data_IF_196711004572
#
_entry.id   IF_196711004572
#
_cell.length_a   1.000
_cell.length_b   1.000
_cell.length_c   1.000
_cell.angle_alpha   90.00
_cell.angle_beta   90.00
_cell.angle_gamma   90.00
#
_symmetry.space_group_name_H-M   'P 1'
#
loop_
_entity.id
_entity.type
_entity.pdbx_description
1 polymer ?
#
# COMPACT_ATOMS: atom_id res chain seq x y z
N UNK A 1 71.86 -31.49 2.85
CA UNK A 1 73.34 -31.54 2.54
C UNK A 1 73.49 -30.04 1.69
N UNK A 2 74.28 -29.29 2.18
CA UNK A 2 74.74 -28.23 1.72
C UNK A 2 73.74 -26.82 1.44
N UNK A 3 73.44 -25.84 2.05
CA UNK A 3 74.19 -24.47 2.39
C UNK A 3 74.40 -23.70 0.57
N UNK A 4 74.30 -22.65 0.20
CA UNK A 4 75.08 -21.81 0.50
C UNK A 4 74.54 -20.05 0.84
N UNK A 5 75.80 -19.21 1.34
CA UNK A 5 75.48 -18.09 2.09
C UNK A 5 74.59 -16.76 1.50
N UNK A 6 75.04 -15.71 2.28
CA UNK A 6 73.96 -14.26 2.03
C UNK A 6 75.74 -13.59 2.13
N UNK A 7 75.32 -12.02 1.55
CA UNK A 7 75.30 -11.40 2.62
C UNK A 7 74.70 -10.02 2.07
N UNK A 8 74.14 -8.75 3.07
CA UNK A 8 74.26 -7.81 3.33
C UNK A 8 73.12 -6.70 2.30
N UNK A 9 72.61 -5.92 2.35
CA UNK A 9 72.00 -4.90 3.75
C UNK A 9 72.01 -3.49 3.52
N UNK A 10 70.82 -2.72 3.36
CA UNK A 10 70.03 -1.68 3.58
C UNK A 10 70.23 -0.44 2.73
N UNK A 11 69.41 0.94 3.34
CA UNK A 11 68.38 1.20 3.32
C UNK A 11 67.14 2.39 2.16
N UNK A 12 66.15 2.21 2.58
CA UNK A 12 65.61 3.56 2.48
C UNK A 12 64.89 5.27 1.49
N UNK A 13 63.91 5.15 1.17
CA UNK A 13 62.92 6.60 1.13
C UNK A 13 63.32 7.40 0.00
N UNK A 14 62.43 7.45 -0.96
CA UNK A 14 62.31 8.93 -1.95
C UNK A 14 61.51 8.53 -2.92
N UNK A 15 60.25 9.70 -3.07
CA UNK A 15 59.88 10.10 -4.09
C UNK A 15 59.17 9.64 -5.33
N UNK A 16 57.82 9.50 -5.53
CA UNK A 16 56.89 10.94 -5.96
C UNK A 16 57.29 11.26 -6.85
N UNK A 17 56.10 11.16 -8.07
CA UNK A 17 56.37 12.34 -9.10
C UNK A 17 56.41 11.54 -10.67
N UNK A 18 55.62 11.97 -11.71
CA UNK A 18 55.63 11.40 -13.08
C UNK A 18 55.60 10.06 -13.93
N UNK A 19 54.18 9.59 -13.69
CA UNK A 19 53.87 9.10 -15.27
C UNK A 19 52.38 9.06 -15.05
N UNK A 20 51.60 10.05 -15.82
CA UNK A 20 50.59 10.76 -16.14
C UNK A 20 50.60 11.89 -17.53
N UNK A 21 50.56 10.34 -18.67
CA UNK A 21 50.62 11.23 -19.61
C UNK A 21 51.21 10.01 -20.85
N UNK A 22 50.62 9.22 -21.33
CA UNK A 22 50.58 8.31 -22.41
C UNK A 22 48.95 7.24 -22.22
N UNK A 23 48.10 7.63 -22.91
CA UNK A 23 47.19 6.31 -23.44
C UNK A 23 45.90 6.95 -23.86
N UNK A 24 46.31 7.96 -25.11
CA UNK A 24 44.90 8.50 -25.69
C UNK A 24 45.47 8.35 -27.12
N UNK A 25 44.87 6.69 -27.94
CA UNK A 25 44.99 6.73 -29.20
C UNK A 25 44.13 4.85 -29.68
N UNK A 26 43.25 5.40 -29.92
CA UNK A 26 42.89 4.17 -30.56
C UNK A 26 41.91 2.76 -30.12
N UNK A 27 40.24 2.78 -30.39
CA UNK A 27 39.75 1.59 -30.62
C UNK A 27 38.22 1.99 -30.74
N UNK A 28 37.19 2.98 -31.40
CA UNK A 28 36.64 1.82 -32.25
C UNK A 28 35.51 0.97 -31.70
N UNK A 29 34.55 1.88 -32.29
CA UNK A 29 32.79 1.01 -32.56
C UNK A 29 32.47 0.21 -32.10
N UNK A 30 31.64 0.33 -30.77
CA UNK A 30 30.20 -0.51 -30.27
C UNK A 30 29.17 -0.12 -30.63
N UNK A 31 27.96 -0.44 -30.66
CA UNK A 31 26.63 0.28 -30.90
C UNK A 31 26.20 0.46 -28.97
N UNK A 32 26.09 1.67 -28.89
CA UNK A 32 25.70 2.47 -27.45
C UNK A 32 24.04 0.98 -27.63
N UNK A 33 24.19 0.55 -26.64
CA UNK A 33 22.71 0.25 -26.27
C UNK A 33 22.10 1.14 -25.51
N UNK A 34 21.18 1.68 -26.12
CA UNK A 34 20.25 2.66 -25.42
C UNK A 34 19.42 2.23 -24.51
N UNK A 35 20.51 2.19 -22.83
CA UNK A 35 19.82 1.61 -21.98
C UNK A 35 18.20 2.66 -21.94
N UNK A 36 17.17 1.93 -21.92
CA UNK A 36 16.03 2.56 -21.45
C UNK A 36 16.35 2.88 -20.18
N UNK A 37 16.37 4.21 -19.67
CA UNK A 37 15.98 4.79 -18.55
C UNK A 37 14.34 4.65 -18.35
N UNK A 38 14.04 3.30 -17.39
CA UNK A 38 12.88 3.67 -16.96
C UNK A 38 12.65 4.81 -15.94
N UNK A 39 12.27 5.25 -16.79
CA UNK A 39 11.74 6.84 -16.05
C UNK A 39 10.79 6.43 -14.55
N UNK A 40 11.32 6.61 -13.40
CA UNK A 40 10.38 6.67 -12.60
C UNK A 40 9.65 8.13 -12.13
N UNK A 41 8.23 7.90 -12.88
CA UNK A 41 7.39 8.42 -12.30
C UNK A 41 6.67 8.43 -11.18
N UNK A 42 7.82 9.03 -9.96
CA UNK A 42 7.24 9.03 -8.92
C UNK A 42 6.66 10.55 -9.41
N UNK A 43 5.56 11.21 -9.83
CA UNK A 43 5.08 12.38 -9.57
C UNK A 43 5.85 13.50 -8.53
N UNK A 44 6.57 14.20 -8.43
CA UNK A 44 6.29 15.49 -7.16
C UNK A 44 5.80 16.17 -7.72
N UNK A 45 4.85 16.47 -5.96
CA UNK A 45 4.41 17.35 -6.28
C UNK A 45 4.61 18.93 -6.26
N UNK A 46 5.16 19.30 -7.51
CA UNK A 46 5.69 20.87 -7.95
C UNK A 46 5.76 20.59 -9.01
N UNK A 47 4.41 21.17 -9.54
CA UNK A 47 4.01 21.89 -10.82
C UNK A 47 2.66 22.78 -10.66
N UNK A 48 2.03 23.79 -11.10
CA UNK A 48 0.52 24.34 -10.46
C UNK A 48 -0.11 24.01 -12.01
N UNK A 49 0.48 23.01 -12.80
CA UNK A 49 -0.42 22.90 -14.45
C UNK A 49 -0.82 21.18 -14.39
N UNK A 50 -1.17 19.96 -13.39
CA UNK A 50 -1.88 19.10 -13.59
C UNK A 50 -3.03 19.52 -12.64
N UNK A 51 -4.27 19.46 -13.72
CA UNK A 51 -5.78 19.39 -13.66
C UNK A 51 -6.05 17.84 -13.34
N UNK A 52 -6.77 17.54 -12.43
CA UNK A 52 -7.18 16.39 -11.96
C UNK A 52 -7.75 15.63 -12.84
N UNK A 53 -7.54 13.87 -13.09
CA UNK A 53 -8.42 12.98 -13.85
C UNK A 53 -9.59 13.65 -14.07
N UNK A 54 -10.55 13.26 -15.05
CA UNK A 54 -12.18 13.99 -14.39
C UNK A 54 -12.83 12.47 -15.01
N UNK A 55 -14.00 12.05 -14.75
CA UNK A 55 -14.44 11.27 -14.28
C UNK A 55 -15.94 11.38 -14.84
N UNK A 56 -16.44 10.13 -15.51
CA UNK A 56 -17.82 9.78 -16.08
C UNK A 56 -18.91 9.96 -14.39
N UNK A 57 -19.96 10.64 -14.65
CA UNK A 57 -20.85 10.29 -13.12
C UNK A 57 -21.27 8.89 -13.53
N UNK A 58 -21.21 8.30 -11.94
CA UNK A 58 -21.13 7.10 -12.04
C UNK A 58 -22.88 6.85 -12.01
N UNK A 59 -23.19 5.44 -12.35
CA UNK A 59 -24.98 4.92 -12.61
C UNK A 59 -24.99 5.08 -10.89
N UNK A 60 -26.26 5.81 -10.21
CA UNK A 60 -26.83 5.19 -9.07
C UNK A 60 -27.34 3.79 -8.70
N UNK A 61 -26.60 3.43 -7.46
CA UNK A 61 -26.95 2.06 -6.77
C UNK A 61 -28.43 2.51 -5.90
N UNK A 62 -28.76 1.42 -5.69
CA UNK A 62 -29.88 1.65 -4.47
C UNK A 62 -30.05 0.25 -3.66
N UNK A 63 -30.91 0.38 -2.28
CA UNK A 63 -30.73 -0.56 -1.34
C UNK A 63 -31.67 -1.72 -2.44
N UNK A 64 -31.58 -2.42 -1.98
CA UNK A 64 -32.33 -4.01 -2.31
C UNK A 64 -33.45 -4.34 -1.17
N UNK A 65 -34.53 -4.87 -1.77
CA UNK A 65 -35.56 -5.08 -1.15
C UNK A 65 -35.66 -5.83 0.48
N UNK A 66 -34.44 -6.28 0.77
CA UNK A 66 -33.56 -7.10 1.78
C UNK A 66 -33.08 -6.22 2.72
N UNK A 67 -32.79 -4.97 2.51
CA UNK A 67 -32.34 -3.71 3.36
C UNK A 67 -33.38 -3.26 3.77
N UNK A 68 -34.73 -3.85 3.82
CA UNK A 68 -35.83 -2.97 4.26
C UNK A 68 -36.04 -4.27 5.86
N UNK A 69 -35.48 -4.34 6.97
CA UNK A 69 -35.89 -5.42 7.59
C UNK A 69 -36.75 -4.51 8.63
N UNK A 70 -38.03 -4.73 8.81
CA UNK A 70 -38.98 -4.69 10.17
C UNK A 70 -39.14 -3.63 11.29
N UNK A 71 -38.75 -1.96 10.45
CA UNK A 71 -38.43 -1.08 11.35
C UNK A 71 -37.44 -0.72 12.10
N UNK A 72 -36.16 -1.47 11.99
CA UNK A 72 -34.60 -1.11 12.34
C UNK A 72 -33.92 -0.72 10.92
N UNK A 73 -33.41 0.74 10.95
CA UNK A 73 -32.24 1.05 10.14
C UNK A 73 -31.22 0.02 10.45
N UNK A 74 -30.42 -0.65 9.12
CA UNK A 74 -29.35 -1.43 9.29
C UNK A 74 -28.31 -0.59 9.46
N UNK A 75 -27.09 -1.52 10.35
CA UNK A 75 -26.46 -1.01 10.76
C UNK A 75 -25.27 -0.21 9.96
N UNK A 76 -24.56 1.19 9.68
CA UNK A 76 -24.04 1.85 8.74
C UNK A 76 -22.67 1.18 8.45
N UNK A 77 -22.45 0.78 7.37
CA UNK A 77 -21.27 -0.11 6.81
C UNK A 77 -20.36 1.18 6.61
N UNK A 78 -18.88 1.35 7.45
CA UNK A 78 -18.17 2.47 7.63
C UNK A 78 -17.10 2.12 6.70
N UNK A 79 -16.26 2.45 5.58
CA UNK A 79 -15.53 1.98 4.67
C UNK A 79 -14.62 3.32 4.94
N UNK A 80 -13.30 2.99 5.27
CA UNK A 80 -11.88 4.08 5.18
C UNK A 80 -10.84 3.87 4.02
N UNK A 81 -10.47 4.52 3.31
CA UNK A 81 -9.39 4.71 2.39
C UNK A 81 -8.75 5.75 2.59
N UNK A 82 -7.26 6.01 1.94
CA UNK A 82 -6.47 7.23 1.85
C UNK A 82 -7.30 7.71 0.50
N UNK A 83 -7.21 9.04 0.02
CA UNK A 83 -7.34 9.79 -0.92
C UNK A 83 -6.22 10.92 -0.88
N UNK A 84 -5.71 10.71 -2.63
CA UNK A 84 -4.58 11.42 -3.08
C UNK A 84 -4.78 11.66 -4.77
N UNK A 85 -4.26 12.75 -5.26
CA UNK A 85 -3.77 12.77 -6.87
C UNK A 85 -3.53 10.78 -7.19
N UNK A 86 -2.76 10.88 -7.08
CA UNK A 86 -2.11 9.71 -7.32
C UNK A 86 -2.71 8.82 -7.61
N UNK A 87 -3.79 8.35 -6.91
CA UNK A 87 -4.55 7.20 -6.58
C UNK A 87 -6.13 7.65 -6.93
N UNK A 88 -6.47 8.58 -6.93
CA UNK A 88 -7.91 8.95 -7.32
C UNK A 88 -8.70 8.17 -8.28
N UNK A 89 -8.03 8.11 -9.24
CA UNK A 89 -8.70 7.13 -10.34
C UNK A 89 -9.25 5.65 -9.89
N UNK A 90 -8.02 5.28 -9.24
CA UNK A 90 -8.26 3.56 -8.55
C UNK A 90 -9.40 3.88 -7.11
N UNK A 91 -9.11 4.91 -6.65
CA UNK A 91 -10.42 5.27 -6.18
C UNK A 91 -11.49 5.33 -6.43
N UNK A 92 -12.26 5.68 -7.31
CA UNK A 92 -13.17 6.26 -7.92
C UNK A 92 -13.44 4.82 -8.29
N UNK A 93 -12.48 4.15 -9.06
CA UNK A 93 -12.96 2.02 -9.15
C UNK A 93 -13.36 1.41 -8.03
N UNK A 94 -12.44 1.49 -6.88
CA UNK A 94 -13.04 0.61 -5.44
C UNK A 94 -14.79 1.58 -5.24
N UNK A 95 -14.46 2.76 -5.22
CA UNK A 95 -15.83 3.37 -4.41
C UNK A 95 -17.11 2.44 -5.54
N UNK A 96 -16.99 2.57 -7.34
CA UNK A 96 -18.04 1.74 -7.72
C UNK A 96 -18.06 0.49 -7.37
N UNK A 97 -17.06 -0.05 -7.53
CA UNK A 97 -17.21 -1.56 -7.34
C UNK A 97 -17.80 -2.18 -6.09
N UNK A 98 -17.49 -1.54 -4.84
CA UNK A 98 -18.42 -1.56 -3.67
C UNK A 98 -19.57 -1.21 -4.02
N UNK A 99 -19.78 -0.02 -4.42
CA UNK A 99 -21.58 0.26 -4.62
C UNK A 99 -22.40 -0.58 -5.49
N UNK A 100 -21.75 -0.83 -6.68
CA UNK A 100 -22.07 -1.54 -7.54
C UNK A 100 -22.27 -3.23 -6.83
N UNK A 101 -21.58 -3.79 -6.23
CA UNK A 101 -21.64 -5.32 -5.53
C UNK A 101 -22.56 -5.21 -3.97
N UNK A 102 -22.74 -4.53 -3.82
CA UNK A 102 -23.35 -4.24 -2.35
C UNK A 102 -24.89 -4.41 -2.61
N UNK A 103 -25.34 -5.16 -1.77
CA UNK A 103 -26.98 -5.05 -1.78
C UNK A 103 -27.71 -3.84 -1.11
N UNK A 104 -26.97 -3.47 -0.40
CA UNK A 104 -27.52 -2.16 0.34
C UNK A 104 -26.59 -1.12 0.31
N UNK A 105 -25.89 -0.56 -0.79
CA UNK A 105 -25.14 0.40 -1.11
C UNK A 105 -25.44 1.78 -0.77
N UNK A 106 -26.83 2.38 -0.22
CA UNK A 106 -26.92 3.65 0.52
C UNK A 106 -26.45 3.36 2.16
N UNK A 107 -26.35 2.37 2.78
CA UNK A 107 -26.29 2.00 4.01
C UNK A 107 -24.58 1.91 3.95
N UNK A 108 -23.60 2.29 3.57
CA UNK A 108 -22.25 2.37 3.12
C UNK A 108 -21.35 3.91 3.36
N UNK A 109 -21.01 4.26 4.31
CA UNK A 109 -20.37 5.31 4.38
C UNK A 109 -18.60 5.63 4.20
N UNK A 110 -18.68 6.46 3.09
CA UNK A 110 -17.14 6.69 2.94
C UNK A 110 -16.18 7.08 4.31
N UNK A 111 -14.72 6.97 4.70
CA UNK A 111 -14.52 7.96 5.39
C UNK A 111 -12.82 8.17 4.57
N UNK A 112 -12.88 8.98 4.03
CA UNK A 112 -11.14 9.50 3.10
C UNK A 112 -10.04 9.78 4.31
N UNK A 113 -9.19 9.75 4.24
CA UNK A 113 -7.89 9.92 4.59
C UNK A 113 -7.27 10.80 3.74
N UNK A 114 -6.84 11.77 3.50
CA UNK A 114 -6.24 13.02 2.55
C UNK A 114 -5.26 13.53 3.42
N UNK A 115 -3.83 13.95 3.02
CA UNK A 115 -2.67 14.89 3.49
C UNK A 115 -3.48 15.91 3.62
N UNK A 116 -4.18 16.45 2.77
CA UNK A 116 -4.30 18.37 2.24
C UNK A 116 -5.96 18.06 2.15
N UNK A 117 -6.82 18.80 2.86
CA UNK A 117 -8.39 19.57 2.08
C UNK A 117 -8.26 20.02 0.33
N UNK A 118 -7.70 19.37 -0.07
CA UNK A 118 -7.96 19.48 -1.69
C UNK A 118 -9.42 19.40 -2.00
N UNK A 119 -9.81 20.83 -1.96
CA UNK A 119 -11.69 20.85 -2.67
C UNK A 119 -11.64 20.55 -4.02
N UNK A 120 -10.70 19.96 -4.81
CA UNK A 120 -10.84 19.60 -6.17
C UNK A 120 -10.95 18.27 -5.94
N UNK A 121 -10.35 17.43 -5.11
CA UNK A 121 -10.48 15.81 -4.83
C UNK A 121 -11.92 15.66 -4.44
N UNK A 122 -12.21 16.75 -3.25
CA UNK A 122 -13.92 16.24 -2.62
C UNK A 122 -14.64 16.63 -4.17
N UNK A 123 -14.72 17.70 -4.91
CA UNK A 123 -15.09 17.81 -5.94
C UNK A 123 -15.34 16.88 -7.30
N UNK A 124 -14.58 16.68 -7.32
CA UNK A 124 -13.91 15.62 -8.49
C UNK A 124 -14.82 14.42 -7.79
N UNK A 125 -14.80 13.82 -6.32
CA UNK A 125 -15.87 12.53 -6.06
C UNK A 125 -17.30 12.85 -5.71
N UNK A 126 -17.40 14.25 -5.63
CA UNK A 126 -19.34 14.49 -5.50
C UNK A 126 -20.04 14.51 -6.68
N UNK A 127 -18.98 15.13 -7.95
CA UNK A 127 -18.91 14.63 -9.51
C UNK A 127 -19.23 13.56 -10.01
N UNK A 128 -18.37 12.77 -9.45
CA UNK A 128 -18.43 11.35 -10.05
C UNK A 128 -19.57 10.69 -9.35
N UNK A 129 -19.92 10.88 -7.69
CA UNK A 129 -20.75 10.14 -7.26
C UNK A 129 -21.84 11.06 -6.15
N UNK A 130 -23.07 11.87 -7.23
CA UNK A 130 -23.32 13.23 -6.46
C UNK A 130 -24.72 12.19 -4.99
N UNK A 131 -24.80 10.90 -5.14
CA UNK A 131 -25.54 10.51 -3.93
C UNK A 131 -24.55 9.55 -2.78
N UNK A 132 -23.24 9.79 -3.05
CA UNK A 132 -22.50 8.80 -2.32
C UNK A 132 -22.45 9.65 -0.80
N UNK A 133 -22.59 8.88 0.62
CA UNK A 133 -22.27 9.19 1.40
C UNK A 133 -20.73 9.58 1.96
N UNK A 134 -19.91 10.46 2.51
CA UNK A 134 -18.70 10.60 2.41
C UNK A 134 -18.10 11.43 3.31
N UNK A 135 -17.26 11.63 3.82
CA UNK A 135 -16.13 12.38 4.84
C UNK A 135 -14.83 12.20 4.33
N UNK A 136 -14.66 13.35 4.47
CA UNK A 136 -13.12 13.58 4.17
C UNK A 136 -12.30 13.96 5.32
N UNK A 137 -11.00 13.66 6.08
CA UNK A 137 -10.29 13.83 6.93
C UNK A 137 -8.82 13.86 6.88
N UNK A 138 -8.41 15.12 7.31
CA UNK A 138 -7.34 15.57 6.81
C UNK A 138 -6.27 14.93 7.98
N UNK A 139 -5.28 14.01 7.14
CA UNK A 139 -3.93 13.80 8.26
C UNK A 139 -2.81 14.76 8.26
N UNK A 140 -2.87 14.76 9.19
CA UNK A 140 -0.98 16.24 9.29
C UNK A 140 0.17 14.87 9.35
N UNK A 141 0.97 15.14 7.92
CA UNK A 141 2.11 14.20 7.70
C UNK A 141 3.29 14.52 8.95
N UNK A 142 2.89 15.96 9.65
CA UNK A 142 3.57 16.38 11.18
C UNK A 142 3.56 15.17 12.39
N UNK A 143 2.62 14.13 12.33
CA UNK A 143 2.18 12.86 12.91
C UNK A 143 3.45 11.70 12.83
N UNK A 144 4.28 12.03 11.76
CA UNK A 144 5.30 10.89 11.28
C UNK A 144 6.40 11.34 10.18
N UNK A 145 6.35 12.95 10.86
CA UNK A 145 7.77 13.69 10.49
C UNK A 145 8.69 12.88 11.84
N UNK A 146 9.93 12.44 10.99
CA UNK A 146 11.13 12.17 11.89
C UNK A 146 10.75 10.49 12.63
N UNK A 147 9.61 10.21 12.04
CA UNK A 147 9.37 8.73 12.21
C UNK A 147 9.62 7.84 11.09
N UNK A 148 9.80 8.20 9.73
CA UNK A 148 9.82 7.43 8.30
C UNK A 148 11.24 7.12 8.39
N UNK A 149 11.90 5.89 8.84
CA UNK A 149 12.53 5.83 7.42
C UNK A 149 13.25 5.15 6.35
N UNK A 150 13.66 5.65 5.28
CA UNK A 150 13.87 5.28 4.16
C UNK A 150 13.23 3.57 3.97
N UNK A 151 12.77 3.66 2.67
CA UNK A 151 12.22 2.29 1.84
C UNK A 151 13.31 2.29 1.03
N UNK A 152 13.58 1.12 0.22
CA UNK A 152 13.85 0.54 -0.40
C UNK A 152 13.02 0.88 -1.55
N UNK A 153 11.64 0.97 -1.21
CA UNK A 153 10.62 1.67 -2.27
C UNK A 153 10.36 3.43 -1.65
N UNK A 154 11.27 3.88 -2.66
CA UNK A 154 10.61 5.46 -1.88
C UNK A 154 9.45 6.09 -2.38
N UNK A 155 8.31 5.33 -3.49
CA UNK A 155 7.02 5.74 -2.59
C UNK A 155 6.22 4.85 -1.45
N UNK A 156 6.92 4.47 -0.80
CA UNK A 156 6.15 3.85 0.34
C UNK A 156 6.86 4.76 1.31
N UNK A 157 7.25 5.72 1.12
CA UNK A 157 7.53 6.69 2.94
C UNK A 157 7.23 8.16 2.69
N UNK A 158 5.81 8.03 1.34
CA UNK A 158 4.89 9.26 1.60
C UNK A 158 3.99 8.98 3.13
N UNK A 159 4.13 10.03 3.52
CA UNK A 159 3.23 10.45 5.12
C UNK A 159 1.94 9.47 4.53
N UNK A 160 1.16 9.98 3.58
CA UNK A 160 -0.70 9.25 3.38
C UNK A 160 -0.38 7.75 3.72
N UNK A 161 0.93 6.50 3.51
CA UNK A 161 0.74 5.45 3.72
C UNK A 161 0.87 4.42 4.87
N UNK A 162 1.15 6.15 6.21
CA UNK A 162 0.93 5.44 7.23
C UNK A 162 -0.05 6.18 8.21
N UNK A 163 -1.44 7.07 7.33
CA UNK A 163 -2.34 7.23 7.87
C UNK A 163 -3.25 6.47 8.05
N UNK A 164 -3.48 5.17 7.92
CA UNK A 164 -3.90 4.26 8.61
C UNK A 164 -4.29 3.79 10.27
N UNK A 165 -2.35 4.17 10.34
CA UNK A 165 -2.24 4.20 11.95
C UNK A 165 -3.13 4.80 12.67
N UNK A 166 -3.23 6.21 12.35
CA UNK A 166 -4.18 7.38 13.18
C UNK A 166 -5.39 7.31 12.99
N UNK A 167 -6.28 6.11 11.96
CA UNK A 167 -7.35 5.82 11.87
C UNK A 167 -8.40 6.25 12.46
N UNK A 168 -8.26 5.27 14.00
CA UNK A 168 -9.01 5.25 15.03
C UNK A 168 -9.07 6.96 15.49
N UNK A 169 -8.08 7.99 15.33
CA UNK A 169 -7.94 9.30 16.01
C UNK A 169 -9.08 10.40 15.04
N UNK A 170 -9.24 9.86 14.06
CA UNK A 170 -9.40 10.73 12.92
C UNK A 170 -10.82 10.74 12.47
N UNK A 171 -11.72 9.25 12.49
CA UNK A 171 -12.97 9.37 12.16
C UNK A 171 -13.73 9.58 13.77
N UNK A 172 -14.93 9.57 13.25
CA UNK A 172 -15.89 10.35 14.62
C UNK A 172 -15.65 9.28 15.78
N UNK A 173 -15.84 9.95 16.77
CA UNK A 173 -15.84 9.04 18.29
C UNK A 173 -16.55 7.85 18.51
N UNK A 174 -18.38 8.03 17.74
CA UNK A 174 -19.27 7.19 17.57
C UNK A 174 -18.65 6.30 16.84
N UNK A 175 -18.09 6.10 16.12
CA UNK A 175 -17.67 5.20 15.02
C UNK A 175 -17.36 3.82 15.56
N UNK A 176 -17.20 3.02 15.62
CA UNK A 176 -16.71 1.95 16.75
C UNK A 176 -16.20 0.86 15.79
N UNK A 177 -16.56 0.82 14.74
CA UNK A 177 -15.72 -0.24 13.79
C UNK A 177 -15.81 0.29 12.16
N UNK A 178 -14.45 0.02 11.42
CA UNK A 178 -14.17 0.36 10.53
C UNK A 178 -13.52 -0.81 9.01
N UNK A 179 -14.23 -0.73 7.96
CA UNK A 179 -13.37 -1.60 6.88
C UNK A 179 -12.54 -0.47 6.51
N UNK A 180 -11.19 -0.93 6.47
CA UNK A 180 -10.07 -0.16 6.16
C UNK A 180 -9.18 -0.91 4.33
N UNK A 181 -9.67 -0.39 3.27
CA UNK A 181 -9.24 -0.22 1.98
C UNK A 181 -8.11 0.41 1.44
N UNK A 182 -7.27 -0.15 0.70
CA UNK A 182 -6.55 0.69 -0.16
C UNK A 182 -7.02 0.85 -1.25
N UNK A 183 -6.52 1.96 -2.22
CA UNK A 183 -7.17 2.65 -3.26
C UNK A 183 -7.13 1.79 -4.55
N UNK A 184 -6.42 0.57 -4.81
CA UNK A 184 -5.87 -0.02 -5.73
C UNK A 184 -6.60 -1.42 -5.60
N UNK A 185 -7.78 -2.07 -5.49
CA UNK A 185 -8.91 -2.65 -5.76
C UNK A 185 -10.02 -2.38 -6.36
N UNK A 186 -10.64 -3.93 -6.74
CA UNK A 186 -12.00 -3.84 -6.70
C UNK A 186 -12.78 -4.64 -5.94
N UNK A 187 -14.03 -4.63 -5.22
CA UNK A 187 -14.80 -5.52 -4.71
C UNK A 187 -15.59 -5.89 -5.62
N UNK A 188 -15.80 -7.58 -5.39
CA UNK A 188 -17.08 -8.25 -6.35
C UNK A 188 -17.89 -8.84 -5.96
N UNK A 189 -18.15 -8.53 -4.47
CA UNK A 189 -18.96 -9.28 -3.23
C UNK A 189 -19.62 -8.37 -2.49
N UNK A 190 -21.10 -9.05 -1.61
CA UNK A 190 -21.20 -8.16 -0.90
C UNK A 190 -20.63 -7.89 0.04
N UNK A 191 -20.40 -5.91 0.40
CA UNK A 191 -18.83 -5.66 1.50
C UNK A 191 -19.92 -5.73 2.95
N UNK A 192 -21.40 -6.03 3.08
CA UNK A 192 -21.58 -6.08 4.40
C UNK A 192 -21.26 -8.02 5.10
N UNK A 193 -21.17 -8.77 4.02
CA UNK A 193 -20.20 -10.08 4.64
C UNK A 193 -18.10 -9.94 5.25
N UNK A 194 -18.42 -9.21 4.74
CA UNK A 194 -16.90 -8.32 5.22
C UNK A 194 -17.00 -8.13 6.69
N UNK A 195 -17.70 -6.89 6.36
CA UNK A 195 -18.42 -5.92 7.90
C UNK A 195 -18.54 -7.39 8.80
N UNK A 196 -19.87 -8.29 8.75
CA UNK A 196 -20.12 -9.39 9.59
C UNK A 196 -18.82 -10.26 9.69
N UNK A 197 -17.60 -10.01 9.64
CA UNK A 197 -16.62 -11.02 10.08
C UNK A 197 -16.77 -10.39 11.36
N UNK A 198 -16.61 -11.82 12.30
CA UNK A 198 -16.36 -11.76 13.95
C UNK A 198 -15.12 -11.79 14.08
N UNK A 199 -14.64 -10.69 15.27
CA UNK A 199 -13.42 -10.00 15.23
C UNK A 199 -13.25 -10.70 16.39
N UNK A 200 -13.66 -12.01 17.13
CA UNK A 200 -13.29 -12.64 18.26
C UNK A 200 -12.48 -12.32 19.44
N UNK A 201 -13.15 -10.93 19.52
CA UNK A 201 -12.32 -9.98 19.95
C UNK A 201 -10.80 -9.47 19.96
N UNK A 202 -10.70 -9.84 18.85
CA UNK A 202 -9.12 -9.03 18.23
C UNK A 202 -10.11 -7.38 18.13
N UNK A 203 -8.76 -6.92 17.46
CA UNK A 203 -8.44 -5.70 17.11
C UNK A 203 -8.42 -5.55 15.79
N UNK A 204 -7.91 -6.77 14.86
CA UNK A 204 -7.96 -6.35 13.56
C UNK A 204 -8.48 -7.89 13.18
N UNK A 205 -8.97 -8.30 11.99
CA UNK A 205 -9.29 -9.08 11.02
C UNK A 205 -8.54 -8.88 9.87
N UNK A 206 -8.10 -9.99 9.13
CA UNK A 206 -7.38 -9.55 7.79
C UNK A 206 -7.07 -10.90 7.10
N UNK A 207 -7.06 -11.57 6.27
CA UNK A 207 -6.40 -12.52 5.12
C UNK A 207 -5.21 -12.63 5.45
N UNK A 208 -4.29 -14.08 6.63
CA UNK A 208 -3.34 -13.99 6.80
C UNK A 208 -2.45 -15.17 5.96
N UNK A 209 -1.68 -14.65 5.23
CA UNK A 209 -0.69 -15.50 4.49
C UNK A 209 0.59 -16.59 5.34
N UNK A 210 0.01 -17.30 6.00
CA UNK A 210 1.08 -18.18 6.80
C UNK A 210 2.22 -19.10 5.76
N UNK A 211 2.27 -18.77 4.99
CA UNK A 211 2.81 -19.72 3.83
C UNK A 211 3.85 -18.70 3.24
N UNK A 212 4.02 -17.69 3.51
CA UNK A 212 4.86 -16.55 3.26
C UNK A 212 5.90 -17.18 4.27
N UNK A 213 7.14 -16.62 3.77
CA UNK A 213 7.97 -16.51 4.48
C UNK A 213 8.35 -15.40 5.49
N UNK A 214 7.76 -15.45 6.90
CA UNK A 214 7.37 -14.25 7.46
C UNK A 214 8.79 -13.33 7.71
N UNK A 215 10.02 -14.26 7.89
CA UNK A 215 11.25 -13.91 8.22
C UNK A 215 11.97 -12.52 7.41
N UNK A 216 11.48 -13.00 6.36
CA UNK A 216 11.67 -11.96 5.44
C UNK A 216 11.11 -10.18 5.46
N UNK A 217 10.23 -10.14 6.30
CA UNK A 217 9.67 -8.81 6.14
C UNK A 217 10.73 -8.28 7.62
N UNK A 218 11.71 -8.62 7.95
CA UNK A 218 12.78 -7.96 9.07
C UNK A 218 13.95 -8.21 8.72
N UNK A 219 15.15 -7.49 9.09
CA UNK A 219 16.42 -7.57 8.99
C UNK A 219 16.69 -8.60 9.86
N UNK A 220 17.95 -9.41 9.47
CA UNK A 220 18.95 -10.23 10.29
C UNK A 220 19.29 -8.81 11.77
N UNK A 221 19.28 -7.84 11.87
CA UNK A 221 19.95 -6.89 12.93
C UNK A 221 17.80 -6.68 14.20
N UNK A 222 16.91 -7.13 13.28
CA UNK A 222 16.06 -7.75 14.15
C UNK A 222 16.50 -9.25 14.60
N UNK A 223 16.34 -10.23 13.66
CA UNK A 223 16.60 -11.06 14.08
C UNK A 223 17.28 -11.70 15.50
N UNK A 224 18.81 -11.35 15.30
CA UNK A 224 19.87 -11.30 15.82
C UNK A 224 20.18 -10.58 17.19
N UNK A 225 19.00 -10.17 17.72
CA UNK A 225 18.87 -9.53 18.68
C UNK A 225 17.05 -9.75 19.49
N UNK A 226 18.00 -10.49 20.37
CA UNK A 226 17.12 -11.60 21.55
C UNK A 226 16.18 -10.32 21.70
N UNK A 227 16.26 -9.28 22.58
CA UNK A 227 15.73 -8.01 23.15
C UNK A 227 14.29 -7.76 22.59
N UNK A 228 14.65 -8.02 21.02
CA UNK A 228 13.43 -7.66 20.28
C UNK A 228 12.66 -8.78 19.95
N UNK A 229 13.59 -10.04 19.04
CA UNK A 229 13.31 -11.06 18.79
C UNK A 229 12.32 -11.94 19.42
N UNK A 230 13.18 -12.42 20.32
CA UNK A 230 12.56 -13.05 21.32
C UNK A 230 11.12 -12.74 22.72
N UNK A 231 11.02 -11.35 22.59
CA UNK A 231 10.10 -10.47 22.93
C UNK A 231 8.34 -10.26 21.92
N UNK A 232 8.97 -9.73 20.96
CA UNK A 232 7.89 -9.37 20.41
C UNK A 232 6.55 -10.06 20.02
N UNK A 233 7.12 -11.21 19.78
CA UNK A 233 6.01 -12.48 19.54
C UNK A 233 5.78 -13.34 20.77
N UNK A 234 6.54 -13.43 21.44
CA UNK A 234 5.91 -14.02 22.35
C UNK A 234 4.48 -14.24 23.37
N UNK A 235 3.92 -15.70 23.03
CA UNK A 235 2.72 -15.89 23.78
C UNK A 235 2.12 -15.92 22.13
N UNK A 236 2.42 -15.59 21.22
CA UNK A 236 1.33 -15.58 20.02
C UNK A 236 1.68 -17.33 19.15
N UNK A 237 0.58 -17.57 18.64
CA UNK A 237 0.58 -19.13 18.22
C UNK A 237 1.63 -19.26 17.22
N UNK A 238 1.22 -18.10 16.38
CA UNK A 238 1.50 -18.25 14.73
C UNK A 238 1.19 -16.83 14.06
N UNK A 239 3.13 -15.92 14.64
CA UNK A 239 2.57 -14.73 13.32
C UNK A 239 2.95 -15.07 12.01
N UNK A 240 1.73 -14.51 11.57
CA UNK A 240 1.97 -14.37 10.19
C UNK A 240 1.87 -13.02 9.09
N UNK A 241 2.23 -13.05 7.88
CA UNK A 241 2.39 -12.13 7.40
C UNK A 241 0.71 -11.67 7.27
N UNK A 242 0.10 -10.99 7.39
CA UNK A 242 -1.57 -10.46 6.42
C UNK A 242 -0.75 -9.03 5.60
N UNK A 243 -1.33 -8.51 4.62
CA UNK A 243 -1.69 -7.45 4.13
C UNK A 243 -2.68 -6.42 4.84
N UNK A 244 -2.13 -4.86 4.96
CA UNK A 244 -2.61 -4.10 5.83
C UNK A 244 -3.49 -3.19 4.47
N UNK A 245 -3.73 -3.62 3.69
CA UNK A 245 -4.46 -3.00 2.46
C UNK A 245 -5.91 -3.23 2.45
N UNK A 246 -6.29 -4.57 3.15
CA UNK A 246 -7.67 -4.86 3.91
C UNK A 246 -7.51 -5.44 5.20
N UNK A 247 -8.42 -4.64 5.89
CA UNK A 247 -8.83 -4.47 7.21
C UNK A 247 -10.17 -4.58 7.96
N UNK A 248 -11.09 -5.29 8.69
CA UNK A 248 -11.88 -4.82 9.79
C UNK A 248 -11.26 -4.47 11.30
N UNK A 249 -11.41 -3.31 11.35
CA UNK A 249 -11.09 -2.56 12.58
C UNK A 249 -11.90 -2.44 13.63
N UNK A 250 -11.81 -3.45 14.95
CA UNK A 250 -12.45 -2.52 15.88
C UNK A 250 -11.98 -1.11 15.95
N UNK A 251 -12.62 -0.44 16.30
CA UNK A 251 -11.72 1.30 16.57
C UNK A 251 -11.70 1.25 17.67
N UNK A 252 -12.72 1.07 18.60
CA UNK A 252 -12.41 1.47 20.18
C UNK A 252 -11.77 0.81 20.90
N UNK A 253 -11.99 -0.84 20.45
CA UNK A 253 -10.48 -1.71 21.02
C UNK A 253 -8.90 -0.97 20.58
N UNK A 254 -9.21 -0.72 19.25
CA UNK A 254 -7.79 0.13 19.06
C UNK A 254 -7.54 1.31 19.55
N UNK A 255 -8.61 1.90 19.88
CA UNK A 255 -8.69 3.96 20.85
C UNK A 255 -8.17 3.32 22.18
N UNK A 256 -8.87 2.40 23.00
CA UNK A 256 -8.79 1.92 24.33
C UNK A 256 -7.23 1.08 24.70
N UNK A 257 -6.59 0.51 23.53
CA UNK A 257 -5.33 -0.51 23.94
C UNK A 257 -3.59 0.29 23.48
N UNK A 258 -4.28 1.88 22.92
CA UNK A 258 -3.68 2.45 22.48
C UNK A 258 -3.01 2.00 21.09
N UNK A 259 -3.66 1.11 20.13
CA UNK A 259 -2.48 0.70 19.32
C UNK A 259 -2.21 1.29 18.41
N UNK A 260 -2.08 3.02 18.08
CA UNK A 260 -1.85 3.78 17.23
C UNK A 260 -0.16 3.41 18.05
N UNK A 261 -0.02 4.18 19.55
CA UNK A 261 1.27 4.18 20.05
C UNK A 261 2.08 3.24 19.79
N UNK A 262 1.71 1.94 19.96
CA UNK A 262 2.25 0.48 19.86
C UNK A 262 3.20 0.50 18.36
N UNK A 263 2.32 1.26 17.05
CA UNK A 263 2.76 1.15 16.01
C UNK A 263 3.99 2.35 15.90
N UNK A 264 3.63 2.99 16.48
CA UNK A 264 4.65 4.23 16.65
C UNK A 264 5.77 4.30 17.35
N UNK A 265 5.79 3.52 18.49
CA UNK A 265 7.17 3.29 18.87
C UNK A 265 8.23 2.23 17.84
N UNK A 266 7.46 1.12 17.32
CA UNK A 266 7.99 0.44 16.35
C UNK A 266 8.58 1.18 15.27
N UNK A 267 8.18 2.27 14.61
CA UNK A 267 8.46 3.58 14.34
C UNK A 267 9.64 3.84 14.53
N UNK A 268 9.75 4.29 15.35
CA UNK A 268 10.72 5.14 16.65
C UNK A 268 12.45 3.84 16.92
N UNK A 269 12.03 2.64 16.93
CA UNK A 269 12.83 1.64 17.11
C UNK A 269 13.53 1.79 15.81
N UNK A 270 13.05 1.84 14.52
CA UNK A 270 13.51 1.98 13.11
C UNK A 270 14.18 3.00 13.01
N UNK A 271 13.65 3.74 13.17
CA UNK A 271 14.49 5.40 12.70
C UNK A 271 15.99 5.59 13.71
N UNK A 272 15.42 5.70 14.88
CA UNK A 272 16.24 6.63 16.02
C UNK A 272 17.61 5.38 16.46
N UNK A 273 16.81 3.82 16.57
CA UNK A 273 18.07 2.69 17.06
C UNK A 273 18.76 1.94 16.46
N UNK A 274 18.02 1.39 15.30
CA UNK A 274 18.22 0.28 14.49
C UNK A 274 17.52 0.20 13.04
N UNK A 275 18.01 -0.28 12.03
CA UNK A 275 17.36 -1.09 10.52
C UNK A 275 16.59 -1.81 10.80
N UNK A 276 15.46 -2.52 11.34
CA UNK A 276 14.87 -3.49 11.18
C UNK A 276 14.29 -3.95 10.68
N UNK A 277 13.16 -3.16 9.74
CA UNK A 277 12.84 -4.01 8.22
C UNK A 277 13.30 -2.54 6.99
N UNK A 278 12.56 -3.27 6.07
CA UNK A 278 13.03 -2.40 4.84
C UNK A 278 11.85 -1.99 3.86
N UNK A 279 10.83 -2.55 4.44
CA UNK A 279 9.62 -1.66 3.51
C UNK A 279 8.29 -1.11 4.58
N UNK A 280 7.75 -0.02 3.97
CA UNK A 280 7.16 1.14 4.83
C UNK A 280 6.21 0.57 6.01
N UNK A 281 5.31 0.85 5.81
CA UNK A 281 4.45 0.84 7.17
C UNK A 281 4.02 -0.39 7.23
N UNK A 282 3.80 -1.47 6.67
CA UNK A 282 3.68 -2.87 6.31
C UNK A 282 4.38 -3.57 8.06
N UNK A 283 5.87 -3.28 7.71
CA UNK A 283 6.35 -4.07 9.16
C UNK A 283 6.24 -3.85 10.82
N UNK A 284 5.44 -2.61 11.08
CA UNK A 284 5.09 -2.17 11.94
C UNK A 284 3.88 -2.63 12.58
N UNK A 285 3.15 -2.87 11.19
CA UNK A 285 1.44 -3.28 11.88
C UNK A 285 2.12 -4.90 12.05
N UNK A 286 2.87 -5.56 11.40
CA UNK A 286 3.23 -6.86 12.23
C UNK A 286 3.58 -6.91 13.44
N UNK A 287 4.70 -6.03 13.37
CA UNK A 287 5.31 -6.19 14.93
C UNK A 287 4.56 -5.84 16.00
N UNK A 288 3.16 -5.21 15.75
CA UNK A 288 2.12 -4.97 16.97
C UNK A 288 1.16 -6.31 16.42
N UNK A 289 0.80 -7.00 15.64
CA UNK A 289 -0.37 -7.55 15.25
C UNK A 289 -0.43 -8.96 15.14
N UNK A 290 0.89 -9.10 14.26
CA UNK A 290 0.85 -10.47 13.69
C UNK A 290 0.96 -11.77 15.15
N UNK A 291 -0.25 -12.95 14.21
CA UNK A 291 -0.32 -13.78 14.89
C UNK A 291 -1.66 -13.02 16.24
N UNK A 292 -1.66 -12.13 16.21
CA UNK A 292 -2.69 -11.91 17.43
C UNK A 292 -4.04 -10.86 16.04
N UNK A 293 -4.50 -11.26 15.37
CA UNK A 293 -5.60 -10.84 14.49
C UNK A 293 -6.49 -12.20 14.30
N UNK A 294 -8.01 -11.91 14.15
CA UNK A 294 -8.47 -12.79 13.59
C UNK A 294 -8.47 -13.42 11.71
N UNK A 295 -8.20 -14.50 11.62
CA UNK A 295 -8.04 -14.44 10.08
C UNK A 295 -9.72 -14.78 9.22
N UNK A 296 -9.62 -13.82 8.19
CA UNK A 296 -10.51 -13.94 7.40
C UNK A 296 -10.09 -14.53 5.84
N UNK A 297 -11.23 -15.30 5.54
CA UNK A 297 -10.97 -16.63 4.00
C UNK A 297 -10.34 -15.65 3.12
N UNK A 298 -9.42 -15.86 2.23
CA UNK A 298 -8.12 -14.95 1.62
C UNK A 298 -9.03 -14.74 0.00
N UNK A 299 -10.43 -15.22 0.26
CA UNK A 299 -11.41 -14.58 -1.21
C UNK A 299 -11.07 -12.95 -0.74
N UNK A 300 -11.46 -12.63 0.42
CA UNK A 300 -11.11 -10.93 0.63
C UNK A 300 -9.75 -10.37 -0.09
N UNK A 301 -8.83 -10.64 -0.26
CA UNK A 301 -7.76 -10.04 -0.59
C UNK A 301 -7.14 -11.24 -1.84
N UNK A 302 -7.77 -10.82 -2.90
CA UNK A 302 -6.60 -11.72 -4.33
C UNK A 302 -5.43 -10.62 -4.84
N UNK A 303 -4.27 -9.99 -3.49
CA UNK A 303 -3.26 -9.42 -3.41
C UNK A 303 -2.23 -9.46 -4.60
N UNK A 304 -1.31 -9.03 -4.52
CA UNK A 304 -0.09 -9.53 -5.49
C UNK A 304 -0.03 -8.73 -7.10
N UNK A 305 -1.50 -8.54 -7.43
CA UNK A 305 -1.91 -8.47 -8.87
C UNK A 305 -1.21 -6.88 -9.54
N UNK A 306 -0.61 -6.23 -8.26
CA UNK A 306 0.13 -4.78 -9.11
C UNK A 306 1.79 -5.01 -8.73
N UNK A 307 2.61 -6.52 -9.02
CA UNK A 307 3.50 -6.81 -8.93
C UNK A 307 4.09 -6.30 -10.06
N UNK A 308 5.78 -5.51 -9.08
CA UNK A 308 6.70 -5.28 -9.97
C UNK A 308 7.46 -5.60 -10.49
N UNK A 309 7.59 -6.20 -11.62
CA UNK A 309 8.00 -7.11 -13.30
C UNK A 309 8.76 -6.59 -13.45
N UNK A 310 10.02 -6.98 -12.51
CA UNK A 310 11.65 -6.92 -13.37
C UNK A 310 11.84 -7.77 -14.25
N UNK A 311 10.76 -8.45 -14.93
CA UNK A 311 10.96 -9.61 -15.94
C UNK A 311 9.37 -9.86 -16.60
N UNK A 312 8.49 -8.62 -16.69
CA UNK A 312 7.42 -8.37 -17.68
C UNK A 312 6.11 -9.92 -16.75
N UNK A 313 6.28 -10.55 -16.08
CA UNK A 313 5.59 -11.85 -15.22
C UNK A 313 4.20 -11.32 -14.57
N UNK A 314 3.08 -10.81 -15.24
CA UNK A 314 1.65 -10.60 -14.84
C UNK A 314 1.35 -11.94 -13.92
N UNK A 315 1.06 -11.71 -12.50
CA UNK A 315 0.85 -12.75 -11.66
C UNK A 315 -0.71 -13.17 -12.13
N UNK A 316 -0.93 -14.52 -11.99
CA UNK A 316 -2.45 -14.80 -12.08
C UNK A 316 -3.33 -14.76 -11.28
N UNK A 317 -4.23 -15.23 -11.03
CA UNK A 317 -5.53 -15.40 -9.93
C UNK A 317 -4.88 -16.05 -9.05
N UNK A 318 -4.55 -16.37 -7.81
CA UNK A 318 -4.60 -17.65 -7.12
C UNK A 318 -6.05 -18.21 -6.77
N UNK A 319 -5.84 -20.27 -7.30
CA UNK A 319 -7.43 -20.12 -6.97
C UNK A 319 -7.99 -19.95 -5.81
N UNK A 320 -9.21 -20.68 -5.91
CA UNK A 320 -10.16 -20.30 -5.17
C UNK A 320 -11.46 -19.18 -5.42
N UNK A 321 -12.33 -19.09 -4.45
CA UNK A 321 -13.57 -17.85 -4.64
C UNK A 321 -12.92 -16.88 -4.53
N UNK A 322 -13.23 -15.65 -5.12
CA UNK A 322 -12.55 -14.17 -5.24
C UNK A 322 -13.66 -12.95 -4.73
N UNK A 323 -13.57 -12.39 -3.72
CA UNK A 323 -14.61 -11.36 -3.27
C UNK A 323 -13.95 -9.49 -3.50
N UNK A 324 -12.53 -9.90 -3.56
CA UNK A 324 -11.88 -8.67 -3.95
C UNK A 324 -10.51 -8.87 -4.55
N UNK A 325 -10.36 -8.33 -5.13
CA UNK A 325 -8.93 -8.06 -6.23
C UNK A 325 -8.14 -6.83 -5.94
N UNK A 326 -7.03 -7.25 -5.83
CA UNK A 326 -5.82 -6.11 -5.11
C UNK A 326 -5.09 -6.10 -6.04
N UNK A 327 -4.72 -4.79 -6.54
CA UNK A 327 -3.22 -4.37 -7.40
C UNK A 327 -2.25 -3.90 -6.57
N UNK A 328 -2.18 -4.46 -4.90
CA UNK A 328 -1.06 -3.96 -3.98
C UNK A 328 0.28 -4.34 -4.90
N UNK A 329 1.15 -3.62 -4.76
CA UNK A 329 2.62 -2.92 -5.70
C UNK A 329 2.66 -2.17 -6.55
N UNK A 330 3.73 -1.96 -7.36
CA UNK A 330 3.91 -0.82 -8.25
C UNK A 330 2.91 -0.90 -9.35
N UNK A 331 2.51 -2.08 -10.12
CA UNK A 331 2.30 -2.00 -11.48
C UNK A 331 0.50 -1.87 -10.71
N UNK A 332 -0.04 -0.43 -11.54
CA UNK A 332 -1.53 0.00 -11.28
C UNK A 332 -2.27 -0.41 -12.62
N UNK A 333 -3.34 -1.00 -12.52
CA UNK A 333 -4.52 -1.29 -13.41
C UNK A 333 -3.95 -0.64 -14.76
N UNK A 334 -4.92 1.09 -14.04
CA UNK A 334 -5.12 2.31 -15.00
C UNK A 334 -3.45 2.75 -15.26
N UNK A 335 -2.63 2.80 -14.82
CA UNK A 335 -1.55 2.68 -15.58
C UNK A 335 -0.67 1.84 -16.91
N UNK A 336 -1.00 0.76 -16.91
CA UNK A 336 -0.69 -0.60 -17.14
C UNK A 336 -1.38 -0.53 -18.42
N UNK A 337 -3.01 -0.02 -18.20
CA UNK A 337 -3.69 0.19 -19.53
C UNK A 337 -4.00 1.47 -20.21
N UNK A 338 -3.17 2.57 -19.78
CA UNK A 338 -2.92 3.38 -20.42
C UNK A 338 -1.56 3.26 -21.35
N UNK A 339 -0.58 2.55 -20.56
CA UNK A 339 0.90 2.51 -21.33
C UNK A 339 0.58 0.94 -22.40
N UNK A 340 -0.74 0.67 -22.89
CA UNK A 340 -1.02 -0.25 -23.99
C UNK A 340 -0.13 -1.55 -23.11
N UNK A 341 0.34 -1.97 -22.29
CA UNK A 341 0.89 -2.86 -21.36
C UNK A 341 0.03 -3.22 -20.32
N UNK A 342 -1.13 -3.96 -20.75
CA UNK A 342 -2.07 -4.68 -19.79
C UNK A 342 -1.61 -6.23 -19.14
N UNK A 343 -1.50 -6.70 -18.04
CA UNK A 343 -1.93 -8.07 -17.80
C UNK A 343 -3.28 -8.46 -17.75
N UNK A 344 -3.30 -9.19 -18.08
CA UNK A 344 -5.27 -9.98 -18.50
C UNK A 344 -5.73 -9.44 -17.29
N UNK A 345 -5.58 -9.67 -15.99
CA UNK A 345 -5.89 -9.20 -14.45
C UNK A 345 -6.47 -7.87 -14.53
N UNK A 346 -5.25 -7.15 -15.57
CA UNK A 346 -5.85 -5.61 -15.45
C UNK A 346 -7.39 -4.99 -15.94
N UNK A 347 -7.69 -6.30 -17.07
CA UNK A 347 -8.84 -6.42 -17.50
C UNK A 347 -10.20 -6.54 -16.78
N UNK A 348 -10.00 -6.55 -15.36
CA UNK A 348 -11.05 -7.18 -14.60
C UNK A 348 -11.16 -6.14 -13.96
N UNK A 349 -10.17 -5.33 -13.92
CA UNK A 349 -10.21 -3.48 -13.36
C UNK A 349 -10.85 -2.75 -14.53
N UNK A 350 -10.78 -2.67 -15.41
CA UNK A 350 -11.36 -1.81 -16.63
C UNK A 350 -12.72 -1.72 -16.27
N UNK A 351 -13.81 -2.54 -16.43
CA UNK A 351 -15.47 -1.91 -16.32
C UNK A 351 -15.26 -1.26 -15.30
N UNK A 352 -14.67 -0.71 -14.04
CA UNK A 352 -14.72 -0.07 -13.12
C UNK A 352 -14.34 1.31 -13.69
N UNK A 353 -13.84 1.74 -14.32
CA UNK A 353 -13.00 2.74 -14.77
C UNK A 353 -13.67 3.59 -15.25
N UNK A 354 -14.13 4.69 -14.34
CA UNK A 354 -14.69 5.99 -14.74
C UNK A 354 -14.33 6.99 -15.68
N UNK A 355 -12.96 7.25 -15.73
CA UNK A 355 -11.86 7.83 -16.33
C UNK A 355 -11.94 8.33 -17.39
N UNK A 356 -12.87 9.91 -17.86
CA UNK A 356 -12.63 10.75 -19.39
C UNK A 356 -11.34 10.88 -19.80
N UNK A 357 -10.93 9.76 -20.81
CA UNK A 357 -9.31 10.61 -21.65
C UNK A 357 -10.10 11.91 -22.60
N UNK A 358 -9.23 13.25 -22.42
CA UNK A 358 -9.22 14.19 -23.09
C UNK A 358 -9.29 14.25 -24.36
N UNK A 359 -8.65 13.08 -24.90
CA UNK A 359 -8.29 12.77 -26.45
C UNK A 359 -9.43 12.29 -27.15
N UNK A 360 -10.02 13.30 -28.32
CA UNK A 360 -11.34 12.48 -28.85
C UNK A 360 -10.91 11.09 -29.31
N UNK A 361 -11.66 10.44 -29.04
CA UNK A 361 -11.49 8.96 -29.96
C UNK A 361 -12.28 9.19 -31.40
N UNK A 362 -10.86 8.99 -32.38
CA UNK A 362 -11.43 9.14 -33.65
C UNK A 362 -12.14 7.26 -33.60
N UNK A 363 -12.92 7.26 -33.41
CA UNK A 363 -14.19 6.27 -33.87
C UNK A 363 -13.85 6.30 -35.02
N UNK A 364 -13.38 5.01 -36.03
CA UNK A 364 -13.02 4.32 -36.93
C UNK A 364 -13.76 3.28 -36.68
#
# INVERSE_FOLDING_TARGET
MASWSFPHGVPLLGLLSFTLLLLLGLSSLLPRSRAMEVVHVVRKPSSPEHELPVFREAPAFRNGEECREAGRRREVIHVAMTLDANYLRGTMAAVLSILQHSSCPEDVEFHFLSHRLERELFVSIRATFPYLNFRVYRFDPGRVKGKISKSVRQALDQPLNYARIYLSELIPGDVSRVIYLDSDLIVVDDIAKLWDVDLLGRVVAAPEYCHANFTKYFTDAFWNDPSLSATTFRGRQRPCYFNTGVMVLDVDQWRRGGYTRKVEEWMAVQKNTKRIYHLGSLPPFLLVLAGNITAVNHRWNQHGLGGDNLEGRCRKLHPGPISLLHWSGKGKPWLRLDSRKPCDVDHLWAPYDLYRSSSPSLEE
#
